data_IF_543693811933
#
_entry.id   IF_543693811933
#
_cell.length_a   1.000
_cell.length_b   1.000
_cell.length_c   1.000
_cell.angle_alpha   90.00
_cell.angle_beta   90.00
_cell.angle_gamma   90.00
#
_symmetry.space_group_name_H-M   'P 1'
#
loop_
_entity.id
_entity.type
_entity.pdbx_description
1 polymer ?
#
# COMPACT_ATOMS: atom_id res chain seq x y z
N UNK A 1 5.17 -7.87 9.71
CA UNK A 1 5.81 -8.08 8.21
C UNK A 1 4.86 -8.79 7.02
N UNK A 2 3.97 -9.87 7.38
CA UNK A 2 2.97 -10.40 6.38
C UNK A 2 1.65 -9.60 5.67
N UNK A 3 1.22 -8.40 6.99
CA UNK A 3 0.55 -7.79 6.35
C UNK A 3 1.01 -6.34 5.49
N UNK A 4 1.86 -6.37 5.47
CA UNK A 4 2.84 -5.17 4.35
C UNK A 4 2.76 -5.98 3.51
N UNK A 5 3.83 -7.56 3.23
CA UNK A 5 3.44 -8.20 2.22
C UNK A 5 2.28 -8.30 1.52
N UNK A 6 1.04 -8.85 2.25
CA UNK A 6 -0.36 -8.65 1.76
C UNK A 6 -0.74 -7.82 0.64
N UNK A 7 -0.23 -6.31 1.47
CA UNK A 7 -0.45 -5.12 0.80
C UNK A 7 0.26 -4.65 -0.52
N UNK A 8 0.99 -4.86 -0.54
CA UNK A 8 2.18 -4.97 -1.89
C UNK A 8 1.75 -6.21 -2.85
N UNK A 9 1.47 -7.30 -2.33
CA UNK A 9 0.79 -8.12 -3.25
C UNK A 9 -0.16 -7.70 -4.15
N UNK A 10 -1.53 -7.16 -3.35
CA UNK A 10 -2.83 -6.36 -3.63
C UNK A 10 -2.56 -5.00 -4.90
N UNK A 11 -1.03 -4.49 -4.25
CA UNK A 11 -1.27 -3.38 -4.68
C UNK A 11 -0.34 -3.82 -6.80
N UNK A 12 0.65 -4.64 -6.48
CA UNK A 12 0.87 -4.95 -8.02
C UNK A 12 -0.06 -5.91 -8.49
N UNK A 13 -1.18 -6.30 -8.18
CA UNK A 13 -2.92 -6.77 -8.76
C UNK A 13 -3.42 -5.80 -9.65
N UNK A 14 -3.78 -4.73 -8.68
CA UNK A 14 -4.48 -3.52 -8.91
C UNK A 14 -3.76 -2.78 -9.76
N UNK A 15 -2.30 -2.31 -9.88
CA UNK A 15 -1.20 -2.30 -10.65
C UNK A 15 -1.78 -3.36 -12.18
N UNK A 16 -1.52 -4.44 -12.13
CA UNK A 16 -1.39 -5.12 -13.63
C UNK A 16 -2.72 -4.49 -14.11
N UNK A 17 -4.01 -4.89 -13.03
CA UNK A 17 -5.37 -4.61 -14.13
C UNK A 17 -5.69 -3.40 -14.43
N UNK A 18 -5.13 -2.01 -13.80
CA UNK A 18 -5.35 -1.15 -14.49
C UNK A 18 -4.32 -0.90 -15.79
N UNK A 19 -3.18 -1.36 -16.02
CA UNK A 19 -2.48 -1.46 -17.16
C UNK A 19 -2.94 -2.44 -18.43
N UNK A 20 -4.03 -3.34 -17.87
CA UNK A 20 -4.49 -4.41 -18.65
C UNK A 20 -5.81 -3.82 -19.04
N UNK A 21 -6.29 -2.74 -18.53
CA UNK A 21 -7.51 -1.82 -18.86
C UNK A 21 -7.29 -0.62 -20.12
N UNK A 22 -8.37 -1.46 -20.93
CA UNK A 22 -8.36 -0.05 -22.33
C UNK A 22 -8.28 1.30 -21.73
N UNK A 23 -7.35 1.81 -22.69
CA UNK A 23 -7.51 3.15 -22.03
C UNK A 23 -8.85 3.85 -22.94
N UNK A 24 -9.69 3.32 -23.47
CA UNK A 24 -11.10 4.14 -23.98
C UNK A 24 -11.87 3.90 -23.59
N UNK A 25 -11.36 2.90 -22.15
CA UNK A 25 -12.40 2.77 -20.83
C UNK A 25 -12.50 3.32 -19.86
N UNK A 26 -12.46 4.85 -19.84
CA UNK A 26 -12.74 5.98 -18.92
C UNK A 26 -13.15 5.66 -17.55
N UNK A 27 -14.31 5.13 -17.54
CA UNK A 27 -15.08 4.69 -16.22
C UNK A 27 -14.56 3.33 -15.38
N UNK A 28 -13.56 2.44 -16.00
CA UNK A 28 -12.36 1.31 -15.72
C UNK A 28 -11.50 1.62 -15.72
N UNK A 29 -10.65 2.34 -16.32
CA UNK A 29 -9.60 3.15 -16.08
C UNK A 29 -9.28 4.09 -14.47
N UNK A 30 -10.36 4.66 -14.43
CA UNK A 30 -10.86 5.63 -13.07
C UNK A 30 -11.07 5.09 -11.86
N UNK A 31 -11.96 3.55 -12.00
CA UNK A 31 -11.73 2.75 -10.86
C UNK A 31 -10.86 1.92 -10.51
N UNK A 32 -9.82 1.62 -11.75
CA UNK A 32 -9.17 1.04 -11.40
C UNK A 32 -7.99 2.07 -10.84
N UNK A 33 -7.75 3.33 -10.95
CA UNK A 33 -6.57 4.30 -10.53
C UNK A 33 -7.01 4.51 -9.38
N UNK A 34 -8.17 4.61 -8.74
CA UNK A 34 -8.78 4.87 -7.49
C UNK A 34 -8.38 3.26 -6.54
N UNK A 35 -8.41 2.30 -7.11
CA UNK A 35 -8.01 1.18 -6.38
C UNK A 35 -6.45 1.13 -6.09
N UNK A 36 -5.79 1.58 -6.85
CA UNK A 36 -4.35 1.71 -6.87
C UNK A 36 -3.93 2.33 -6.10
N UNK A 37 -4.66 3.96 -5.61
CA UNK A 37 -4.49 5.24 -4.34
C UNK A 37 -4.95 4.86 -3.51
N UNK A 38 -5.71 4.34 -3.09
CA UNK A 38 -6.11 3.05 -2.07
C UNK A 38 -4.97 2.57 -1.42
N UNK A 39 -4.86 1.68 -2.12
CA UNK A 39 -3.50 0.32 -1.58
C UNK A 39 -2.70 0.97 -1.68
N UNK A 40 -1.65 2.26 -2.13
CA UNK A 40 -0.61 2.94 -1.94
C UNK A 40 -0.73 3.77 -0.50
N UNK A 41 -1.82 4.31 0.07
CA UNK A 41 -2.26 4.91 1.50
C UNK A 41 -2.06 3.99 2.51
N UNK A 42 -2.74 2.64 1.89
CA UNK A 42 -2.94 1.37 2.97
C UNK A 42 -1.11 0.86 2.86
N UNK A 43 -0.53 0.99 2.30
CA UNK A 43 1.04 0.42 2.09
C UNK A 43 1.91 1.63 3.06
N UNK A 44 1.66 3.16 3.18
CA UNK A 44 2.18 3.75 3.52
C UNK A 44 1.58 3.60 5.14
N UNK A 45 0.23 3.61 5.29
CA UNK A 45 -0.10 3.10 6.85
C UNK A 45 0.53 1.73 7.53
N UNK A 46 0.59 0.65 6.80
CA UNK A 46 0.87 -0.22 7.20
C UNK A 46 2.03 0.05 7.75
N UNK A 47 3.40 0.51 6.27
CA UNK A 47 5.05 0.58 6.69
C UNK A 47 4.70 1.42 8.38
N UNK A 48 4.14 2.30 8.50
CA UNK A 48 4.22 3.35 9.43
C UNK A 48 3.93 2.82 10.71
N UNK A 49 2.88 2.33 10.30
CA UNK A 49 2.34 1.49 11.88
C UNK A 49 2.95 0.35 12.32
N UNK A 50 4.03 -0.34 11.55
CA UNK A 50 5.22 -1.80 11.65
C UNK A 50 6.29 -0.85 12.30
N UNK A 51 6.49 0.79 12.01
CA UNK A 51 7.78 1.12 12.37
C UNK A 51 7.82 1.74 14.11
N UNK A 52 6.12 1.81 14.34
CA UNK A 52 6.09 2.37 15.61
C UNK A 52 6.07 1.10 16.99
N UNK A 53 6.61 0.12 16.31
CA UNK A 53 6.70 -1.23 17.33
C UNK A 53 8.32 -0.86 18.14
N UNK A 54 9.12 -0.05 17.43
CA UNK A 54 10.30 0.09 17.76
C UNK A 54 10.29 1.26 18.32
N UNK A 55 9.65 1.08 19.66
CA UNK A 55 10.39 1.60 20.88
C UNK A 55 11.51 1.90 21.28
N UNK A 56 12.94 2.85 20.81
CA UNK A 56 13.98 2.98 21.81
C UNK A 56 13.62 2.93 23.34
N UNK A 57 14.07 1.93 23.61
CA UNK A 57 14.04 1.72 25.17
C UNK A 57 15.65 2.67 25.37
N UNK A 58 15.40 4.17 25.82
CA UNK A 58 16.61 4.81 26.06
C UNK A 58 16.64 4.66 27.42
N UNK A 59 17.50 3.64 28.00
CA UNK A 59 17.82 3.30 29.39
C UNK A 59 18.11 4.86 29.87
N UNK A 60 17.96 5.53 30.91
CA UNK A 60 18.87 6.45 31.41
C UNK A 60 19.64 5.94 32.21
N UNK A 61 21.11 6.72 31.47
CA UNK A 61 22.18 5.63 32.18
C UNK A 61 22.33 6.73 32.84
N UNK A 62 22.84 5.93 34.54
CA UNK A 62 23.16 6.69 35.88
C UNK A 62 24.21 7.85 36.15
#
# INVERSE_FOLDING_TARGET
MLELGRVILQLEKARRKMLATNPGDREKLLAASRKVDELVLEYYRTKLSGNRGVKYHTSPNS
#
